data_IF_509075555108
#
_entry.id   IF_509075555108
#
_cell.length_a   1.000
_cell.length_b   1.000
_cell.length_c   1.000
_cell.angle_alpha   90.00
_cell.angle_beta   90.00
_cell.angle_gamma   90.00
#
_symmetry.space_group_name_H-M   'P 1'
#
loop_
_entity.id
_entity.type
_entity.pdbx_description
1 polymer ?
#
# COMPACT_ATOMS: atom_id res chain seq x y z
N UNK A 1 9.94 76.54 28.26
CA UNK A 1 10.28 75.59 26.65
C UNK A 1 10.95 74.51 26.90
N UNK A 2 12.33 74.25 26.70
CA UNK A 2 13.42 73.27 26.92
C UNK A 2 12.64 72.01 28.12
N UNK A 3 11.98 72.22 28.92
CA UNK A 3 11.43 71.20 30.10
C UNK A 3 10.65 70.44 29.31
N UNK A 4 9.65 70.99 28.38
CA UNK A 4 8.43 70.15 27.86
C UNK A 4 9.38 69.40 26.61
N UNK A 5 10.23 69.63 26.10
CA UNK A 5 10.98 69.12 24.92
C UNK A 5 11.44 67.90 25.21
N UNK A 6 12.11 68.17 26.95
CA UNK A 6 12.58 66.86 27.46
C UNK A 6 11.85 65.53 27.77
N UNK A 7 10.71 66.44 28.09
CA UNK A 7 9.47 65.59 28.27
C UNK A 7 9.28 65.01 27.34
N UNK A 8 8.50 65.45 26.20
CA UNK A 8 8.21 64.88 25.05
C UNK A 8 9.50 63.65 24.63
N UNK A 9 10.64 64.10 24.51
CA UNK A 9 11.85 63.14 23.99
C UNK A 9 11.85 61.90 24.95
N UNK A 10 11.90 62.03 26.23
CA UNK A 10 11.64 60.60 27.33
C UNK A 10 9.91 59.80 26.93
N UNK A 11 9.26 60.67 27.05
CA UNK A 11 7.95 59.85 26.38
C UNK A 11 7.85 59.15 25.33
N UNK A 12 8.59 59.15 24.16
CA UNK A 12 8.98 58.85 22.96
C UNK A 12 9.75 57.79 22.96
N UNK A 13 10.86 58.18 24.09
CA UNK A 13 12.14 56.42 23.93
C UNK A 13 11.55 55.88 24.84
N UNK A 14 10.97 56.06 25.75
CA UNK A 14 9.95 54.98 26.45
C UNK A 14 9.28 54.24 25.50
N UNK A 15 8.05 54.90 24.81
CA UNK A 15 7.16 53.96 24.18
C UNK A 15 8.30 53.62 22.78
N UNK A 16 9.21 53.91 22.23
CA UNK A 16 9.98 53.25 21.18
C UNK A 16 10.34 51.51 22.15
N UNK A 17 10.87 51.90 23.40
CA UNK A 17 11.96 50.83 23.81
C UNK A 17 10.43 49.94 24.57
N UNK A 18 9.58 50.18 24.67
CA UNK A 18 8.33 49.59 24.81
C UNK A 18 7.90 48.48 23.80
N UNK A 19 7.31 49.53 22.67
CA UNK A 19 7.21 48.53 21.38
C UNK A 19 8.39 48.08 20.60
N UNK A 20 9.48 48.21 20.82
CA UNK A 20 10.93 47.16 21.01
C UNK A 20 10.71 45.78 21.47
N UNK A 21 10.57 46.47 22.55
CA UNK A 21 10.20 44.93 23.87
C UNK A 21 9.34 44.22 23.46
N UNK A 22 7.97 44.74 23.01
CA UNK A 22 6.61 44.03 22.37
C UNK A 22 6.63 43.19 21.05
N UNK A 23 7.61 44.22 20.26
CA UNK A 23 8.29 43.06 18.90
C UNK A 23 9.12 42.30 19.17
N UNK A 24 10.03 42.13 20.22
CA UNK A 24 11.34 41.29 20.44
C UNK A 24 10.65 39.98 20.97
N UNK A 25 9.78 39.67 21.60
CA UNK A 25 9.33 38.62 22.64
C UNK A 25 8.47 37.48 21.52
N UNK A 26 7.95 37.87 20.37
CA UNK A 26 8.45 36.99 19.53
C UNK A 26 9.61 36.16 18.85
N UNK A 27 10.43 37.02 18.65
CA UNK A 27 11.61 36.62 17.66
C UNK A 27 12.66 35.97 18.68
N UNK A 28 12.64 36.17 19.99
CA UNK A 28 13.92 36.03 20.95
C UNK A 28 13.52 34.66 21.69
N UNK A 29 12.39 33.93 21.50
CA UNK A 29 12.76 33.11 22.15
C UNK A 29 12.81 31.33 21.37
N UNK A 30 12.31 31.92 20.21
CA UNK A 30 12.71 30.93 18.82
C UNK A 30 13.39 30.97 18.11
N UNK A 31 14.09 32.44 17.76
CA UNK A 31 14.65 32.88 16.31
C UNK A 31 13.38 32.91 15.62
N UNK A 32 13.57 34.39 14.92
CA UNK A 32 12.39 34.10 13.75
C UNK A 32 13.23 33.59 12.74
N UNK A 33 12.84 32.13 12.35
CA UNK A 33 13.58 31.49 11.20
C UNK A 33 12.70 31.87 10.27
N UNK A 34 12.42 33.23 10.05
CA UNK A 34 12.48 33.34 8.47
C UNK A 34 13.03 32.51 7.48
N UNK A 35 13.01 31.59 7.05
CA UNK A 35 13.37 30.68 6.79
C UNK A 35 12.82 31.19 5.03
N UNK A 36 13.56 31.80 4.04
CA UNK A 36 14.01 32.40 2.55
C UNK A 36 12.90 31.38 1.97
N UNK A 37 11.78 32.01 0.84
CA UNK A 37 10.91 31.40 0.52
C UNK A 37 11.71 30.19 -0.27
N UNK A 38 12.61 30.24 -0.72
CA UNK A 38 13.68 29.81 -1.70
C UNK A 38 14.15 28.31 -0.72
N UNK A 39 13.91 28.44 0.26
CA UNK A 39 14.62 27.76 1.59
C UNK A 39 13.29 26.99 2.02
N UNK A 40 12.02 27.32 1.99
CA UNK A 40 11.19 26.99 3.04
C UNK A 40 11.23 25.21 2.76
N UNK A 41 11.07 24.69 3.34
CA UNK A 41 11.01 22.90 3.27
C UNK A 41 9.22 23.01 2.99
N UNK A 42 8.54 23.98 3.82
CA UNK A 42 7.25 23.61 2.76
C UNK A 42 6.80 24.08 1.39
N UNK A 43 7.65 24.95 0.73
CA UNK A 43 7.59 25.38 -0.33
C UNK A 43 8.71 24.57 -1.16
N UNK A 44 9.41 23.96 -0.64
CA UNK A 44 10.97 23.25 -1.38
C UNK A 44 10.57 22.15 -1.35
N UNK A 45 9.37 21.46 -0.64
CA UNK A 45 8.69 20.22 -0.87
C UNK A 45 8.52 20.32 -2.28
N UNK A 46 9.08 20.00 -3.11
CA UNK A 46 9.29 19.78 -4.67
C UNK A 46 8.46 18.42 -4.40
N UNK A 47 7.54 18.40 -5.36
CA UNK A 47 6.57 17.25 -5.69
C UNK A 47 7.31 16.14 -5.48
N UNK A 48 6.71 15.48 -4.43
CA UNK A 48 7.80 13.14 -3.95
C UNK A 48 7.57 13.16 -5.52
N UNK A 49 8.72 12.72 -6.15
CA UNK A 49 8.94 12.40 -7.20
C UNK A 49 8.48 10.61 -7.36
N UNK A 50 7.67 10.35 -8.11
CA UNK A 50 7.50 8.76 -7.88
C UNK A 50 8.64 8.06 -8.75
N UNK A 51 9.35 6.93 -8.89
CA UNK A 51 10.58 6.59 -9.74
C UNK A 51 9.61 6.25 -10.91
N UNK A 52 8.24 6.47 -10.86
CA UNK A 52 7.36 5.92 -12.04
C UNK A 52 7.83 7.23 -13.08
N UNK A 53 8.34 8.63 -12.55
CA UNK A 53 8.59 9.36 -13.68
C UNK A 53 9.66 8.66 -14.55
N UNK A 54 10.62 7.46 -14.00
CA UNK A 54 11.79 7.48 -15.11
C UNK A 54 11.40 6.28 -16.19
N UNK A 55 10.24 5.97 -15.70
CA UNK A 55 9.39 4.53 -16.49
C UNK A 55 8.45 5.39 -17.90
N UNK A 56 8.00 6.23 -17.12
CA UNK A 56 7.72 7.58 -18.28
C UNK A 56 8.56 8.28 -18.89
N UNK A 57 9.67 8.26 -19.01
CA UNK A 57 10.57 9.21 -19.84
C UNK A 57 10.97 8.13 -20.74
N UNK A 58 10.87 6.45 -20.44
CA UNK A 58 11.42 5.31 -20.87
C UNK A 58 10.81 4.66 -20.83
N UNK A 59 9.04 4.52 -21.74
CA UNK A 59 8.36 3.99 -21.48
C UNK A 59 8.93 2.28 -22.30
N UNK A 60 8.37 1.43 -22.13
CA UNK A 60 8.78 0.32 -22.25
C UNK A 60 7.98 -0.33 -23.23
N UNK A 61 9.01 -0.01 -24.85
CA UNK A 61 8.75 -0.24 -26.32
C UNK A 61 8.55 -1.87 -26.14
N UNK A 62 7.13 -2.51 -26.85
CA UNK A 62 7.42 -3.82 -27.46
C UNK A 62 7.70 -3.64 -28.36
N UNK A 63 8.55 -4.51 -29.61
CA UNK A 63 9.12 -4.46 -30.97
C UNK A 63 8.81 -5.55 -31.45
N UNK A 64 8.01 -6.88 -30.22
CA UNK A 64 7.39 -8.25 -30.67
C UNK A 64 5.98 -8.16 -31.86
N UNK A 65 6.44 -8.29 -33.44
CA UNK A 65 5.40 -8.62 -34.24
C UNK A 65 4.34 -9.57 -33.62
N UNK A 66 3.06 -9.43 -33.99
CA UNK A 66 1.52 -9.83 -33.85
C UNK A 66 0.95 -10.02 -32.51
N UNK A 67 1.51 -8.74 -31.79
CA UNK A 67 0.56 -8.66 -30.13
C UNK A 67 -0.54 -9.05 -30.25
N UNK A 68 -1.16 -9.65 -29.55
CA UNK A 68 -2.43 -9.92 -29.15
C UNK A 68 -3.39 -9.06 -28.99
N UNK A 69 -4.42 -8.50 -29.89
CA UNK A 69 -5.65 -7.30 -29.52
C UNK A 69 -7.09 -7.70 -29.29
N UNK A 70 -7.17 -8.20 -28.21
CA UNK A 70 -8.52 -8.17 -27.95
C UNK A 70 -9.42 -7.56 -27.95
N UNK A 71 -9.30 -6.40 -27.77
CA UNK A 71 -10.33 -5.04 -27.99
C UNK A 71 -9.67 -4.22 -29.07
N UNK A 72 -9.95 -4.53 -30.39
CA UNK A 72 -9.47 -3.95 -31.43
C UNK A 72 -10.18 -2.82 -31.72
N UNK A 73 -11.68 -2.30 -31.41
CA UNK A 73 -12.65 -1.26 -31.36
C UNK A 73 -12.20 -0.75 -29.96
N UNK A 74 -11.63 -1.11 -28.90
CA UNK A 74 -11.88 -0.66 -28.01
C UNK A 74 -10.46 0.14 -27.36
N UNK A 75 -10.87 1.09 -26.08
CA UNK A 75 -9.79 1.23 -25.24
C UNK A 75 -8.73 0.88 -25.32
N UNK A 76 -8.16 -0.27 -24.85
CA UNK A 76 -6.74 -1.36 -25.18
C UNK A 76 -6.64 -2.06 -26.56
N UNK A 77 -7.15 -1.00 -27.50
CA UNK A 77 -6.78 -1.52 -29.14
C UNK A 77 -5.05 -1.44 -29.30
N UNK A 78 -4.68 -2.14 -29.27
CA UNK A 78 -3.03 -2.22 -29.55
C UNK A 78 -1.90 -1.72 -28.47
N UNK A 79 -2.91 -2.04 -27.23
CA UNK A 79 -1.93 -2.15 -25.79
C UNK A 79 -0.82 -3.57 -25.82
N UNK A 80 -0.07 -2.95 -25.44
CA UNK A 80 1.31 -3.36 -25.76
C UNK A 80 2.06 -3.56 -24.07
N UNK A 81 2.07 -2.67 -23.59
CA UNK A 81 2.96 -2.85 -22.06
C UNK A 81 2.13 -2.31 -20.85
N UNK A 82 2.05 -2.60 -19.42
CA UNK A 82 1.13 -2.13 -18.33
C UNK A 82 2.59 -1.84 -17.20
N UNK A 83 3.16 -0.76 -17.05
CA UNK A 83 4.01 -0.38 -16.07
C UNK A 83 2.64 -0.44 -15.00
N UNK A 84 3.09 -1.41 -13.67
CA UNK A 84 2.52 -1.67 -12.18
C UNK A 84 3.49 -1.28 -11.44
N UNK A 85 3.06 0.00 -10.83
CA UNK A 85 3.18 0.58 -9.75
C UNK A 85 2.76 -0.19 -8.20
N UNK A 86 3.70 -0.48 -7.09
CA UNK A 86 2.78 -1.05 -5.77
C UNK A 86 3.55 0.32 -4.76
N UNK A 87 2.94 1.08 -4.06
CA UNK A 87 3.32 2.02 -3.32
C UNK A 87 2.67 1.92 -2.00
N UNK A 88 3.60 1.88 -1.20
CA UNK A 88 3.07 2.00 0.62
C UNK A 88 2.69 3.65 0.90
N UNK A 89 0.90 3.35 1.60
CA UNK A 89 0.58 4.38 2.17
C UNK A 89 -0.23 3.89 3.20
N UNK A 90 -1.47 5.04 3.58
CA UNK A 90 -2.20 5.02 5.02
C UNK A 90 -3.11 5.63 4.74
N UNK A 91 -4.33 5.67 5.36
CA UNK A 91 -5.85 6.24 5.43
C UNK A 91 -5.21 7.64 6.59
N UNK A 92 -5.89 8.77 5.96
CA UNK A 92 -5.81 10.02 7.00
C UNK A 92 -7.46 10.03 7.18
N UNK A 93 -7.59 9.13 7.47
CA UNK A 93 -9.38 9.01 7.84
C UNK A 93 -10.22 9.67 6.83
N UNK A 94 -11.48 9.82 6.96
CA UNK A 94 -12.97 10.57 5.99
C UNK A 94 -12.46 10.01 4.33
N UNK A 95 -12.21 9.00 4.09
CA UNK A 95 -11.75 8.86 2.55
C UNK A 95 -10.91 9.11 1.84
N UNK A 96 -9.96 9.88 2.79
CA UNK A 96 -8.63 10.40 2.36
C UNK A 96 -7.33 9.05 2.40
N UNK A 97 -6.96 9.06 1.23
CA UNK A 97 -5.70 8.03 1.50
C UNK A 97 -4.30 9.20 0.61
N UNK A 98 -3.40 8.42 1.21
CA UNK A 98 -1.85 9.22 0.44
C UNK A 98 -1.05 8.01 0.88
N UNK A 99 0.25 8.06 -0.27
CA UNK A 99 1.65 7.45 -0.35
C UNK A 99 2.31 7.87 0.42
N UNK A 100 3.13 7.46 1.42
CA UNK A 100 4.17 7.31 1.85
C UNK A 100 5.37 8.51 1.47
N UNK A 101 6.08 9.13 2.32
CA UNK A 101 7.03 8.92 1.59
C UNK A 101 8.37 8.06 0.84
N UNK A 102 8.95 8.26 0.33
CA UNK A 102 10.26 6.95 -0.38
C UNK A 102 11.23 7.58 0.84
N UNK A 103 11.86 6.75 1.22
CA UNK A 103 13.20 6.47 1.97
C UNK A 103 13.95 5.41 1.28
N UNK A 104 15.03 6.78 1.21
CA UNK A 104 16.27 5.65 0.60
C UNK A 104 16.90 4.41 0.84
N UNK A 105 17.07 4.43 2.70
CA UNK A 105 17.34 3.77 3.40
C UNK A 105 16.58 2.80 4.10
N UNK A 106 14.73 2.96 3.86
CA UNK A 106 14.36 2.34 4.80
C UNK A 106 14.57 1.14 4.78
N UNK A 107 13.89 0.18 6.00
CA UNK A 107 14.22 -1.05 5.38
C UNK A 107 13.76 -2.20 4.85
N UNK A 108 12.26 -1.50 4.51
CA UNK A 108 11.34 -2.49 3.36
C UNK A 108 11.56 -0.95 1.98
N UNK A 109 11.44 -1.51 0.61
CA UNK A 109 11.02 -0.41 0.02
C UNK A 109 9.44 0.17 -0.14
N UNK A 110 9.13 0.84 0.07
CA UNK A 110 7.80 1.71 0.24
C UNK A 110 7.05 1.84 -1.74
N UNK A 111 7.86 1.77 -2.07
CA UNK A 111 7.48 1.94 -4.07
C UNK A 111 8.38 1.15 -4.60
N UNK A 112 7.41 -0.31 -5.61
CA UNK A 112 7.50 -0.95 -6.26
C UNK A 112 7.40 -1.44 -7.88
N UNK A 113 8.00 -1.77 -8.42
CA UNK A 113 7.54 -2.23 -10.14
C UNK A 113 7.91 -2.95 -10.42
N UNK A 114 6.85 -3.42 -11.17
CA UNK A 114 6.36 -4.48 -12.26
C UNK A 114 6.13 -3.87 -13.69
N UNK A 115 6.70 -4.43 -15.19
CA UNK A 115 6.25 -4.62 -15.98
C UNK A 115 5.64 -5.53 -16.72
N UNK A 116 4.26 -5.52 -17.23
CA UNK A 116 3.64 -6.34 -18.03
C UNK A 116 3.80 -6.53 -19.38
N UNK A 117 4.23 -7.51 -20.06
CA UNK A 117 4.78 -6.87 -21.75
C UNK A 117 3.56 -7.89 -22.36
N UNK A 118 2.78 -7.52 -23.16
CA UNK A 118 1.93 -8.18 -24.25
C UNK A 118 2.63 -9.04 -25.33
N UNK A 119 1.97 -10.71 -24.99
CA UNK A 119 3.12 -11.46 -26.09
C UNK A 119 2.03 -12.53 -27.00
N UNK A 120 2.40 -13.08 -27.77
CA UNK A 120 1.54 -13.53 -28.72
C UNK A 120 0.75 -14.75 -27.66
N UNK A 121 1.38 -15.38 -26.94
CA UNK A 121 1.03 -16.13 -25.83
C UNK A 121 0.10 -15.69 -24.62
N UNK A 122 0.37 -14.24 -24.84
CA UNK A 122 -0.65 -14.01 -23.34
C UNK A 122 0.28 -12.86 -22.76
N UNK A 123 -0.17 -12.48 -21.58
CA UNK A 123 0.72 -11.32 -20.88
C UNK A 123 1.77 -11.71 -19.93
N UNK A 124 2.64 -11.76 -19.71
CA UNK A 124 3.89 -11.89 -19.05
C UNK A 124 4.34 -10.88 -17.65
N UNK A 125 4.66 -10.94 -16.87
CA UNK A 125 5.20 -10.24 -15.73
C UNK A 125 6.55 -10.06 -15.57
N UNK A 126 7.22 -8.90 -15.66
CA UNK A 126 8.83 -8.56 -14.91
C UNK A 126 8.96 -8.10 -13.85
N UNK A 127 8.72 -8.24 -12.42
CA UNK A 127 9.16 -7.50 -11.59
C UNK A 127 10.51 -7.13 -11.69
N UNK A 128 10.77 -5.47 -11.10
CA UNK A 128 11.66 -4.61 -10.92
C UNK A 128 12.56 -5.07 -9.55
N UNK A 129 13.25 -6.23 -9.83
CA UNK A 129 13.81 -6.55 -8.89
C UNK A 129 15.08 -5.72 -8.18
N UNK A 130 15.14 -4.35 -8.93
CA UNK A 130 15.97 -3.48 -8.21
C UNK A 130 15.15 -2.69 -7.56
N UNK A 131 13.91 -2.48 -7.79
CA UNK A 131 12.76 -2.08 -6.73
C UNK A 131 11.68 -2.67 -5.93
N UNK A 132 12.51 -4.21 -5.31
CA UNK A 132 12.04 -4.28 -4.73
C UNK A 132 13.45 -4.78 -3.43
N UNK A 133 14.53 -5.06 -3.97
CA UNK A 133 15.67 -5.14 -2.79
C UNK A 133 15.98 -4.06 -1.90
N UNK A 134 15.90 -4.31 -0.87
CA UNK A 134 15.40 -3.82 0.15
C UNK A 134 17.97 -2.72 0.33
N UNK A 135 17.74 -1.66 0.49
CA UNK A 135 19.21 -1.08 1.12
C UNK A 135 20.09 -1.93 2.01
N UNK A 136 19.45 -3.09 3.00
CA UNK A 136 20.72 -3.43 3.51
C UNK A 136 20.81 -4.86 2.64
N UNK A 137 20.04 -5.17 1.64
CA UNK A 137 20.78 -6.46 1.24
C UNK A 137 21.20 -5.66 -0.38
N UNK A 138 20.99 -4.60 -0.54
CA UNK A 138 21.60 -4.18 -1.64
C UNK A 138 23.46 -3.92 -1.33
N UNK A 139 23.19 -3.59 0.30
CA UNK A 139 24.66 -2.83 1.03
C UNK A 139 25.76 -5.00 0.83
N UNK A 140 25.21 -5.96 0.94
CA UNK A 140 25.31 -7.10 1.12
C UNK A 140 25.72 -7.68 -0.54
N UNK A 141 25.32 -7.22 -1.45
CA UNK A 141 25.42 -7.68 -3.09
C UNK A 141 24.11 -8.44 -3.01
N UNK A 142 23.42 -8.75 -2.33
CA UNK A 142 22.22 -9.33 -2.84
C UNK A 142 21.42 -8.93 -4.01
N UNK A 143 20.02 -9.48 -4.80
CA UNK A 143 19.13 -9.58 -5.72
C UNK A 143 18.07 -9.47 -5.07
N UNK A 144 17.42 -7.97 -5.20
CA UNK A 144 15.56 -8.28 -4.50
C UNK A 144 14.76 -9.32 -5.41
N UNK A 145 13.95 -9.99 -4.64
CA UNK A 145 12.74 -11.23 -5.09
C UNK A 145 12.25 -10.52 -6.42
N UNK A 146 11.41 -11.41 -6.88
CA UNK A 146 10.50 -11.40 -8.13
C UNK A 146 9.62 -11.22 -7.55
N UNK A 147 8.92 -10.67 -6.09
CA UNK A 147 7.58 -10.75 -6.08
C UNK A 147 7.39 -9.22 -5.12
N UNK A 148 6.17 -8.15 -5.37
CA UNK A 148 6.36 -7.51 -4.49
C UNK A 148 6.25 -7.98 -2.82
N UNK A 149 6.78 -7.21 -1.95
CA UNK A 149 6.73 -7.52 -0.60
C UNK A 149 5.88 -6.68 -0.10
N UNK A 150 4.78 -6.82 0.83
CA UNK A 150 4.09 -6.38 1.65
C UNK A 150 3.78 -6.45 2.86
N UNK A 151 3.66 -5.17 3.42
CA UNK A 151 3.14 -5.21 5.04
C UNK A 151 1.72 -5.63 5.18
N UNK A 152 1.02 -6.65 5.75
CA UNK A 152 -0.34 -6.62 5.96
C UNK A 152 -0.45 -5.67 7.50
N UNK A 153 -1.81 -4.90 7.27
CA UNK A 153 -2.54 -4.55 8.51
C UNK A 153 -3.83 -3.62 8.43
N UNK A 154 -4.91 -3.41 9.32
CA UNK A 154 -6.22 -2.85 9.14
C UNK A 154 -5.67 -1.50 8.61
N UNK A 155 -4.76 -0.60 8.86
CA UNK A 155 -4.58 0.80 8.79
C UNK A 155 -2.71 1.07 7.91
N UNK A 156 -2.92 -0.19 6.70
CA UNK A 156 -1.65 0.13 5.90
C UNK A 156 -2.54 -0.34 4.38
N UNK A 157 -2.30 0.89 3.52
CA UNK A 157 -2.76 0.58 2.22
C UNK A 157 -1.42 0.46 1.47
N UNK A 158 -1.88 -0.62 0.30
CA UNK A 158 -0.92 -0.33 -1.00
C UNK A 158 -1.61 -0.21 -2.25
N UNK A 159 -1.20 0.68 -2.40
CA UNK A 159 -1.77 1.76 -3.64
C UNK A 159 -1.11 1.14 -4.58
N UNK A 160 -2.22 0.64 -5.78
CA UNK A 160 -1.55 0.23 -6.32
C UNK A 160 -2.48 0.76 -7.78
N UNK A 161 -1.13 1.31 -9.03
CA UNK A 161 -1.06 1.81 -10.40
C UNK A 161 -1.13 0.96 -11.07
N UNK A 162 -1.76 1.30 -12.13
CA UNK A 162 -1.20 0.87 -13.84
C UNK A 162 -1.28 1.80 -14.86
N UNK A 163 -0.13 2.12 -15.64
CA UNK A 163 -0.46 2.86 -16.56
C UNK A 163 0.01 1.86 -17.84
N UNK A 164 -0.82 1.68 -18.29
CA UNK A 164 -1.00 0.82 -19.90
C UNK A 164 -0.72 1.79 -21.43
N UNK A 165 0.43 1.66 -21.66
CA UNK A 165 0.92 2.33 -23.30
C UNK A 165 0.31 1.32 -24.42
N UNK A 166 0.41 1.55 -25.69
CA UNK A 166 0.14 1.48 -26.57
C UNK A 166 1.41 0.53 -27.40
N UNK A 167 1.55 -0.33 -28.64
CA UNK A 167 2.89 -0.60 -29.18
C UNK A 167 3.91 0.77 -29.46
N UNK A 168 3.45 2.19 -29.68
CA UNK A 168 4.21 3.03 -29.91
C UNK A 168 4.60 3.79 -28.84
N UNK A 169 4.37 3.10 -27.75
CA UNK A 169 4.83 3.90 -26.38
C UNK A 169 4.18 5.11 -25.79
N UNK A 170 2.73 4.88 -26.36
CA UNK A 170 2.24 6.47 -25.52
C UNK A 170 1.27 5.72 -24.67
N UNK A 171 1.02 6.35 -23.89
CA UNK A 171 0.14 6.17 -22.53
C UNK A 171 -1.53 6.22 -22.74
N UNK A 172 -1.84 4.95 -23.04
CA UNK A 172 -3.56 4.85 -23.62
C UNK A 172 -4.41 4.97 -22.08
N UNK A 173 -3.98 5.55 -21.13
CA UNK A 173 -4.69 5.45 -19.84
C UNK A 173 -6.24 6.85 -19.60
N UNK A 174 -6.14 7.66 -20.45
CA UNK A 174 -6.81 8.63 -20.89
C UNK A 174 -7.54 8.26 -21.92
N UNK A 175 -7.38 7.05 -22.34
CA UNK A 175 -8.68 6.32 -23.56
C UNK A 175 -9.33 5.44 -22.91
N UNK A 176 -9.05 4.85 -22.10
CA UNK A 176 -9.48 3.73 -20.96
C UNK A 176 -10.59 4.92 -19.94
N UNK A 177 -9.73 5.73 -19.49
CA UNK A 177 -10.99 6.75 -19.00
C UNK A 177 -11.84 7.32 -19.79
N UNK A 178 -11.67 7.85 -20.83
CA UNK A 178 -12.98 8.14 -21.75
C UNK A 178 -14.32 6.91 -21.87
N UNK A 179 -13.65 5.82 -21.86
CA UNK A 179 -14.43 4.67 -21.68
C UNK A 179 -14.85 3.82 -20.72
N UNK A 180 -14.21 4.29 -19.89
CA UNK A 180 -14.58 3.49 -18.50
C UNK A 180 -15.79 2.89 -18.10
N UNK A 181 -17.11 3.68 -18.45
CA UNK A 181 -18.16 2.92 -18.81
C UNK A 181 -18.29 2.19 -19.22
N UNK A 182 -17.34 1.31 -20.51
CA UNK A 182 -17.62 -0.14 -20.58
C UNK A 182 -16.65 -1.30 -20.28
N UNK A 183 -15.58 -0.53 -19.36
CA UNK A 183 -14.47 -1.37 -18.65
C UNK A 183 -14.07 -1.62 -17.03
N UNK A 184 -14.47 -2.27 -16.67
CA UNK A 184 -13.94 -2.76 -15.24
C UNK A 184 -12.60 -3.63 -14.70
N UNK A 185 -11.66 -3.28 -13.72
CA UNK A 185 -10.76 -4.37 -13.31
C UNK A 185 -11.21 -4.78 -12.10
N UNK A 186 -11.07 -6.25 -12.56
CA UNK A 186 -11.19 -6.95 -10.47
C UNK A 186 -10.12 -7.71 -10.69
N UNK A 187 -9.85 -7.84 -9.19
CA UNK A 187 -8.39 -8.03 -8.26
C UNK A 187 -9.51 -9.57 -7.48
N UNK A 188 -8.72 -10.81 -7.93
CA UNK A 188 -8.92 -11.91 -6.86
C UNK A 188 -7.62 -12.86 -6.91
N UNK A 189 -7.66 -13.36 -5.71
CA UNK A 189 -6.52 -14.25 -5.35
C UNK A 189 -6.85 -15.51 -6.85
N UNK A 190 -5.56 -15.89 -7.15
CA UNK A 190 -5.46 -16.13 -8.57
C UNK A 190 -4.88 -17.86 -8.25
N UNK A 191 -5.53 -18.85 -9.32
CA UNK A 191 -5.72 -20.12 -9.28
C UNK A 191 -4.41 -20.71 -9.51
N UNK A 192 -3.76 -19.64 -10.70
CA UNK A 192 -2.66 -20.05 -11.61
C UNK A 192 -1.12 -18.73 -11.08
N UNK A 193 -0.14 -19.10 -11.02
CA UNK A 193 1.36 -18.24 -11.42
C UNK A 193 0.82 -17.35 -12.59
N UNK A 194 2.12 -16.45 -12.59
CA UNK A 194 2.28 -15.69 -13.64
C UNK A 194 2.35 -16.05 -15.08
N UNK A 195 2.96 -17.22 -15.04
CA UNK A 195 2.71 -17.77 -16.37
C UNK A 195 1.48 -18.79 -16.84
N UNK A 196 0.93 -19.26 -16.01
CA UNK A 196 -0.52 -19.82 -16.47
C UNK A 196 -0.70 -20.83 -15.54
N UNK A 197 0.21 -21.53 -15.18
CA UNK A 197 0.33 -22.48 -14.29
C UNK A 197 -0.31 -22.75 -13.06
N UNK A 198 -1.26 -23.95 -12.40
CA UNK A 198 -1.62 -24.26 -11.18
C UNK A 198 -0.88 -23.88 -10.28
N UNK A 199 -1.36 -22.91 -9.24
CA UNK A 199 -0.53 -22.76 -8.29
C UNK A 199 -0.83 -22.51 -6.69
N UNK A 200 0.21 -22.91 -5.93
CA UNK A 200 -0.23 -23.71 -4.60
C UNK A 200 -0.50 -22.26 -3.00
N UNK A 201 -0.81 -21.91 -3.01
CA UNK A 201 -0.65 -20.46 -2.13
C UNK A 201 0.00 -21.15 -0.81
N UNK A 202 1.33 -20.20 -0.48
CA UNK A 202 2.50 -20.39 0.50
C UNK A 202 1.64 -19.86 1.53
N UNK A 203 2.47 -20.30 2.65
CA UNK A 203 2.16 -19.76 4.53
C UNK A 203 3.40 -19.91 4.98
N UNK A 204 4.04 -18.27 4.83
CA UNK A 204 5.75 -18.28 5.35
C UNK A 204 5.33 -17.58 6.71
N UNK A 205 4.18 -17.95 7.39
CA UNK A 205 4.69 -17.54 9.35
C UNK A 205 5.35 -18.68 9.81
N UNK A 206 6.13 -17.88 10.91
CA UNK A 206 6.88 -18.68 11.86
C UNK A 206 5.94 -19.15 12.62
N UNK A 207 6.33 -20.73 13.06
CA UNK A 207 5.72 -21.80 13.52
C UNK A 207 6.25 -22.05 14.89
N UNK A 208 6.91 -21.19 15.48
CA UNK A 208 7.62 -21.62 16.57
C UNK A 208 8.17 -23.23 17.09
N UNK A 209 9.08 -23.30 15.66
CA UNK A 209 9.06 -25.04 16.34
C UNK A 209 9.41 -25.92 17.20
N UNK A 210 9.39 -27.16 16.96
CA UNK A 210 9.77 -27.97 18.79
C UNK A 210 10.43 -27.24 19.13
N UNK A 211 10.87 -26.86 20.50
CA UNK A 211 11.89 -26.23 21.05
C UNK A 211 11.69 -24.64 20.99
N UNK A 212 10.91 -23.93 20.40
CA UNK A 212 10.91 -22.28 20.50
C UNK A 212 10.97 -22.19 21.77
N UNK A 213 10.52 -22.95 22.95
CA UNK A 213 10.15 -22.57 24.18
C UNK A 213 11.06 -22.63 24.68
N UNK A 214 12.57 -23.25 24.63
CA UNK A 214 13.78 -22.62 25.13
C UNK A 214 14.04 -21.50 24.50
N UNK A 215 13.93 -20.81 25.73
CA UNK A 215 15.20 -19.12 25.62
C UNK A 215 16.19 -19.68 25.28
N UNK A 216 17.20 -20.90 24.85
CA UNK A 216 18.20 -21.23 24.75
C UNK A 216 18.77 -19.65 23.69
N UNK A 217 18.44 -19.30 22.63
CA UNK A 217 18.89 -18.48 21.70
C UNK A 217 18.80 -17.46 22.48
N UNK A 218 18.15 -16.96 23.28
CA UNK A 218 17.85 -15.49 24.12
C UNK A 218 19.05 -15.48 25.05
N UNK A 219 19.80 -16.54 25.44
CA UNK A 219 20.73 -16.42 26.19
C UNK A 219 21.80 -15.36 25.23
N UNK A 220 22.31 -14.43 26.24
CA UNK A 220 23.62 -13.16 25.73
C UNK A 220 24.95 -14.01 24.91
N UNK A 221 24.97 -15.56 25.62
CA UNK A 221 25.89 -16.21 25.30
C UNK A 221 26.31 -16.85 24.09
N UNK A 222 24.64 -16.79 23.01
CA UNK A 222 24.87 -17.42 22.10
C UNK A 222 25.92 -16.93 21.36
N UNK A 223 26.76 -17.87 20.42
CA UNK A 223 27.80 -17.42 19.32
C UNK A 223 27.04 -18.33 17.86
N UNK A 224 26.92 -17.41 17.30
CA UNK A 224 26.42 -17.90 15.89
C UNK A 224 27.59 -18.70 15.10
N UNK A 225 27.17 -19.77 14.34
CA UNK A 225 28.29 -20.39 13.29
C UNK A 225 28.31 -19.38 12.45
N UNK A 226 29.87 -19.37 11.47
CA UNK A 226 30.07 -18.14 10.54
C UNK A 226 29.95 -18.92 9.34
N UNK A 227 28.77 -17.43 8.74
CA UNK A 227 28.20 -18.34 7.45
C UNK A 227 26.34 -19.06 7.71
N UNK A 228 26.61 -19.72 8.96
CA UNK A 228 24.72 -20.37 8.96
C UNK A 228 23.89 -18.78 9.12
N UNK A 229 22.49 -18.85 9.24
CA UNK A 229 21.53 -17.54 9.80
C UNK A 229 21.26 -18.53 11.19
N UNK A 230 21.26 -17.81 12.48
CA UNK A 230 21.61 -17.66 13.96
C UNK A 230 19.97 -18.20 13.93
N UNK A 231 19.03 -18.70 13.52
CA UNK A 231 17.85 -18.89 13.90
C UNK A 231 17.01 -20.20 13.03
N UNK A 232 16.26 -20.84 13.32
CA UNK A 232 15.78 -22.20 12.65
C UNK A 232 15.29 -21.60 11.36
N UNK A 233 15.51 -21.27 10.32
CA UNK A 233 14.74 -21.23 9.11
C UNK A 233 13.47 -22.18 8.94
N UNK A 234 12.56 -21.95 9.41
CA UNK A 234 11.82 -22.92 8.72
C UNK A 234 10.70 -22.50 7.41
N UNK A 235 11.19 -23.88 6.62
CA UNK A 235 10.78 -23.63 5.39
C UNK A 235 8.81 -22.55 5.24
N UNK A 236 8.83 -22.63 3.73
CA UNK A 236 7.04 -22.06 3.81
C UNK A 236 6.82 -23.44 3.59
N UNK A 237 5.43 -23.86 4.19
CA UNK A 237 4.06 -25.06 3.52
C UNK A 237 3.63 -24.07 2.83
N UNK A 238 2.60 -25.25 2.06
CA UNK A 238 1.36 -25.17 1.57
C UNK A 238 0.22 -24.71 2.95
N UNK A 239 -0.49 -23.74 2.47
CA UNK A 239 -1.72 -23.00 3.09
C UNK A 239 -2.65 -23.88 3.62
N UNK A 240 -2.67 -24.85 4.76
CA UNK A 240 -3.72 -25.59 5.27
C UNK A 240 -5.24 -25.46 4.70
N UNK A 241 -5.27 -23.84 4.69
CA UNK A 241 -6.78 -23.37 4.42
C UNK A 241 -7.23 -23.69 2.64
N UNK A 242 -6.02 -23.18 2.07
CA UNK A 242 -6.09 -22.87 0.50
C UNK A 242 -5.96 -25.02 0.26
N UNK A 243 -5.09 -25.57 0.47
CA UNK A 243 -4.72 -26.73 0.62
C UNK A 243 -6.59 -27.98 1.00
N UNK A 244 -7.17 -27.46 1.65
CA UNK A 244 -8.41 -28.05 1.64
C UNK A 244 -9.78 -27.79 0.70
N UNK A 245 -9.10 -27.07 -0.15
CA UNK A 245 -10.68 -26.22 -1.31
C UNK A 245 -9.59 -26.43 -2.60
N UNK A 246 -10.89 -26.45 -3.80
CA UNK A 246 -10.28 -26.73 -5.09
C UNK A 246 -9.80 -25.54 -5.34
N UNK A 247 -8.73 -26.06 -6.42
CA UNK A 247 -7.82 -24.71 -7.40
C UNK A 247 -8.64 -24.23 -8.27
N UNK A 248 -9.79 -23.95 -7.93
CA UNK A 248 -10.33 -22.93 -9.07
C UNK A 248 -10.68 -21.54 -9.07
N UNK A 249 -10.65 -20.60 -10.38
CA UNK A 249 -10.83 -19.47 -10.16
C UNK A 249 -11.80 -19.08 -9.56
N UNK A 250 -13.44 -19.69 -9.29
CA UNK A 250 -14.34 -19.17 -8.36
C UNK A 250 -14.36 -19.82 -6.78
N UNK A 251 -13.77 -20.28 -6.95
CA UNK A 251 -13.19 -20.60 -5.22
C UNK A 251 -12.29 -19.70 -4.42
N UNK A 252 -11.20 -19.47 -5.72
CA UNK A 252 -10.04 -18.31 -5.29
C UNK A 252 -11.20 -16.79 -5.12
N UNK A 253 -12.18 -16.34 -6.03
CA UNK A 253 -12.92 -15.08 -6.22
C UNK A 253 -13.85 -15.50 -4.37
N UNK A 254 -14.25 -16.36 -4.05
CA UNK A 254 -15.09 -16.55 -3.10
C UNK A 254 -13.93 -16.30 -1.66
N UNK A 255 -12.75 -16.92 -1.91
CA UNK A 255 -11.73 -16.29 -0.41
C UNK A 255 -10.76 -15.25 -0.67
N UNK A 256 -10.69 -14.76 -1.63
CA UNK A 256 -10.50 -13.03 -1.91
C UNK A 256 -10.85 -12.52 -0.80
N UNK A 257 -12.32 -11.90 -0.31
CA UNK A 257 -12.03 -11.15 0.63
C UNK A 257 -11.33 -11.35 2.11
N UNK A 258 -11.33 -12.78 2.37
CA UNK A 258 -10.87 -13.03 3.63
C UNK A 258 -9.58 -13.39 3.61
N UNK A 259 -8.69 -12.64 2.32
CA UNK A 259 -7.34 -12.06 2.39
C UNK A 259 -7.56 -10.68 2.42
N UNK A 260 -7.68 -10.53 1.23
CA UNK A 260 -7.35 -8.99 0.69
C UNK A 260 -8.27 -8.42 0.49
N UNK A 261 -8.64 -6.64 0.65
CA UNK A 261 -9.81 -5.85 -0.03
C UNK A 261 -9.12 -4.84 -1.05
N UNK A 262 -9.96 -4.90 -2.12
CA UNK A 262 -9.71 -3.78 -2.84
C UNK A 262 -10.29 -2.60 -2.04
N UNK A 263 -10.00 -1.69 -2.13
CA UNK A 263 -10.19 -0.27 -1.72
C UNK A 263 -9.94 0.71 -2.64
N UNK A 264 -11.05 1.49 -3.31
CA UNK A 264 -10.53 2.53 -3.65
C UNK A 264 -11.15 3.49 -3.41
N UNK A 265 -10.03 4.55 -3.27
CA UNK A 265 -10.16 6.08 -2.64
C UNK A 265 -8.88 6.84 -3.32
N UNK A 266 -9.45 7.40 -4.28
CA UNK A 266 -8.82 9.01 -4.48
C UNK A 266 -10.17 9.53 -5.84
N UNK A 267 -11.43 9.60 -5.03
CA UNK A 267 -12.08 10.66 -5.30
C UNK A 267 -12.00 12.51 -5.63
N UNK A 268 -10.72 12.46 -4.77
CA UNK A 268 -10.87 13.83 -4.15
C UNK A 268 -10.16 14.81 -5.02
N UNK A 269 -10.75 16.41 -5.08
CA UNK A 269 -10.05 16.92 -6.19
C UNK A 269 -8.43 17.06 -5.84
N UNK A 270 -7.90 17.43 -6.92
CA UNK A 270 -6.14 17.90 -6.92
C UNK A 270 -5.72 18.56 -6.13
N UNK A 271 -6.45 19.81 -5.44
CA UNK A 271 -6.29 20.70 -4.86
C UNK A 271 -6.94 20.16 -3.07
N UNK A 272 -7.38 18.82 -2.86
CA UNK A 272 -8.05 18.95 -2.01
C UNK A 272 -7.28 17.73 -1.37
N UNK A 273 -6.85 17.08 -2.12
CA UNK A 273 -5.30 15.72 -1.60
C UNK A 273 -4.08 16.72 -1.07
N UNK A 274 -3.79 16.25 0.27
CA UNK A 274 -3.25 16.97 1.28
C UNK A 274 -1.53 16.70 0.71
N UNK A 275 -0.56 17.39 0.33
CA UNK A 275 0.81 16.98 0.56
C UNK A 275 1.35 16.28 -0.80
N UNK A 276 0.92 16.50 -1.85
CA UNK A 276 1.50 16.37 -3.10
C UNK A 276 1.59 15.51 -3.72
N UNK A 277 0.57 14.54 -3.70
CA UNK A 277 0.04 13.95 -4.88
C UNK A 277 -0.22 14.46 -6.49
N UNK A 278 0.55 14.96 -6.45
CA UNK A 278 0.17 15.88 -7.96
C UNK A 278 0.39 14.81 -9.23
N UNK A 279 0.69 13.85 -9.34
CA UNK A 279 1.00 13.04 -10.53
C UNK A 279 0.14 11.50 -10.76
N UNK A 280 -1.03 11.54 -10.61
CA UNK A 280 -2.20 10.21 -10.56
C UNK A 280 -2.94 10.33 -10.56
N UNK A 281 -3.17 9.95 -11.91
CA UNK A 281 -4.42 10.27 -12.77
C UNK A 281 -5.85 9.81 -11.96
N UNK A 282 -6.77 10.64 -11.48
CA UNK A 282 -7.99 10.45 -10.91
C UNK A 282 -8.97 9.66 -12.25
N UNK A 283 -9.36 8.54 -11.39
CA UNK A 283 -10.26 7.72 -12.57
C UNK A 283 -11.65 8.45 -12.12
N UNK A 284 -12.22 8.96 -12.64
CA UNK A 284 -13.26 10.00 -12.51
C UNK A 284 -14.63 9.32 -13.06
N UNK A 285 -14.66 7.99 -12.06
CA UNK A 285 -15.98 7.57 -12.38
C UNK A 285 -17.42 7.83 -11.41
N UNK A 286 -17.15 9.13 -10.42
CA UNK A 286 -17.90 9.56 -9.87
C UNK A 286 -16.96 11.18 -9.99
N UNK A 287 -17.91 12.30 -9.96
CA UNK A 287 -17.67 13.76 -9.12
C UNK A 287 -16.57 13.79 -8.17
N UNK A 288 -15.20 14.58 -8.54
CA UNK A 288 -14.67 14.27 -7.28
C UNK A 288 -15.04 14.94 -6.11
N UNK A 289 -14.44 14.43 -4.79
CA UNK A 289 -15.39 15.01 -3.81
C UNK A 289 -14.26 15.68 -3.49
N UNK A 290 -14.85 16.93 -2.93
CA UNK A 290 -14.46 18.60 -2.43
C UNK A 290 -14.51 18.03 -0.78
N UNK A 291 -13.49 19.50 -0.36
CA UNK A 291 -13.57 19.69 1.12
C UNK A 291 -14.59 19.33 1.96
N UNK A 292 -15.98 20.13 1.10
CA UNK A 292 -16.97 20.11 1.35
C UNK A 292 -17.53 18.85 2.12
N UNK A 293 -17.50 17.80 1.17
CA UNK A 293 -17.84 15.92 1.54
C UNK A 293 -17.00 15.69 2.19
N UNK A 294 -16.06 16.08 3.02
CA UNK A 294 -15.37 15.02 4.31
C UNK A 294 -16.04 13.87 5.23
N UNK A 295 -16.76 14.91 5.33
CA UNK A 295 -17.97 13.55 6.61
C UNK A 295 -18.70 13.17 5.80
N UNK A 296 -19.26 12.93 4.53
CA UNK A 296 -20.02 12.12 3.74
C UNK A 296 -19.31 11.23 2.59
N UNK A 297 -18.00 11.45 2.76
CA UNK A 297 -16.94 10.78 1.75
C UNK A 297 -16.97 9.35 1.42
N UNK A 298 -16.61 9.25 2.89
CA UNK A 298 -16.53 7.86 3.03
C UNK A 298 -17.96 6.75 3.37
N UNK A 299 -19.18 7.56 2.70
CA UNK A 299 -20.74 6.69 2.13
C UNK A 299 -20.53 7.39 0.76
N UNK A 300 -19.76 8.09 0.55
CA UNK A 300 -20.35 8.65 -1.46
C UNK A 300 -19.36 8.06 -2.08
N UNK A 301 -18.24 7.25 -1.97
CA UNK A 301 -17.83 6.20 -2.76
C UNK A 301 -17.78 4.84 -2.45
N UNK A 302 -18.65 4.43 -3.63
CA UNK A 302 -19.20 2.84 -3.42
C UNK A 302 -18.86 2.22 -4.85
N UNK A 303 -17.69 3.09 -5.71
CA UNK A 303 -16.69 2.24 -6.93
C UNK A 303 -15.59 1.88 -6.41
N UNK A 304 -15.70 0.54 -6.87
CA UNK A 304 -14.38 0.04 -6.50
C UNK A 304 -13.47 -0.31 -8.05
N UNK A 305 -13.42 0.58 -8.40
CA UNK A 305 -13.05 0.44 -10.20
C UNK A 305 -11.68 1.46 -10.30
N UNK A 306 -10.58 0.65 -10.83
CA UNK A 306 -9.91 0.61 -12.22
C UNK A 306 -8.73 1.50 -11.93
N UNK A 307 -8.30 1.24 -12.60
CA UNK A 307 -6.05 1.81 -13.15
C UNK A 307 -5.47 2.22 -11.53
N UNK A 308 -5.80 2.91 -10.42
CA UNK A 308 -5.45 3.47 -9.13
C UNK A 308 -6.48 2.74 -8.31
N UNK A 309 -5.86 2.27 -7.03
CA UNK A 309 -6.94 1.95 -5.85
C UNK A 309 -5.75 1.16 -4.90
N UNK A 310 -6.09 0.77 -3.96
CA UNK A 310 -5.36 0.11 -2.44
C UNK A 310 -5.53 -1.02 -2.65
N UNK A 311 -4.10 -2.27 -2.29
CA UNK A 311 -4.59 -2.85 -1.63
C UNK A 311 -4.68 -3.04 0.08
N UNK A 312 -5.67 -3.46 0.17
CA UNK A 312 -5.15 -4.00 2.01
C UNK A 312 -5.83 -5.87 2.34
N UNK A 313 -4.19 -6.16 3.08
CA UNK A 313 -4.48 -7.02 3.75
C UNK A 313 -4.23 -7.26 5.22
N UNK A 314 -5.13 -7.13 5.72
CA UNK A 314 -6.07 -7.17 6.93
C UNK A 314 -7.83 -6.59 7.12
N UNK A 315 -8.65 -7.65 7.24
CA UNK A 315 -9.67 -6.81 7.37
C UNK A 315 -11.17 -7.31 8.17
N UNK A 316 -11.83 -6.52 8.85
CA UNK A 316 -12.98 -6.37 9.75
C UNK A 316 -13.04 -8.27 9.48
N UNK A 317 -13.40 -9.37 10.34
CA UNK A 317 -13.67 -10.59 10.57
C UNK A 317 -14.78 -11.35 10.30
N UNK A 318 -14.74 -12.67 9.58
CA UNK A 318 -13.63 -13.82 9.95
C UNK A 318 -12.79 -13.64 8.71
N UNK A 319 -11.33 -13.57 8.52
CA UNK A 319 -10.38 -13.97 7.51
C UNK A 319 -9.63 -15.39 8.02
N UNK A 320 -8.38 -15.67 7.56
CA UNK A 320 -7.89 -16.75 7.57
C UNK A 320 -7.67 -17.09 8.75
N UNK A 321 -7.65 -18.27 9.28
CA UNK A 321 -6.93 -18.92 10.74
C UNK A 321 -7.31 -17.82 11.81
N UNK A 322 -8.61 -16.82 11.66
CA UNK A 322 -8.85 -15.76 12.88
C UNK A 322 -8.06 -16.13 14.05
N UNK A 323 -8.02 -15.57 15.59
CA UNK A 323 -7.83 -15.87 16.38
C UNK A 323 -9.60 -15.47 16.98
N UNK A 324 -10.37 -16.50 17.40
CA UNK A 324 -11.04 -16.43 18.31
C UNK A 324 -11.15 -17.36 19.76
N UNK A 325 -11.34 -16.30 20.53
CA UNK A 325 -11.31 -17.75 21.74
C UNK A 325 -11.86 -18.75 21.56
N UNK A 326 -12.73 -19.21 20.56
CA UNK A 326 -13.27 -20.79 20.38
C UNK A 326 -12.91 -21.46 19.38
N UNK A 327 -11.80 -21.11 18.92
CA UNK A 327 -10.88 -22.14 17.84
C UNK A 327 -9.68 -22.99 18.16
N UNK A 328 -9.38 -22.74 19.31
CA UNK A 328 -7.76 -23.31 20.17
C UNK A 328 -6.57 -22.91 19.27
N UNK A 329 -6.81 -22.64 18.01
CA UNK A 329 -5.08 -22.15 17.50
C UNK A 329 -4.92 -20.95 17.77
N UNK A 330 -3.85 -20.94 18.60
CA UNK A 330 -3.22 -19.79 18.84
C UNK A 330 -1.84 -19.46 18.40
N UNK A 331 -1.52 -18.34 17.86
CA UNK A 331 -0.59 -18.02 16.51
C UNK A 331 -0.01 -16.74 16.63
N UNK A 332 1.57 -16.27 16.90
CA UNK A 332 1.90 -17.28 17.91
C UNK A 332 2.39 -16.76 19.16
N UNK A 333 2.05 -17.55 19.95
CA UNK A 333 1.42 -16.89 21.31
C UNK A 333 1.89 -16.05 21.32
N UNK A 334 1.29 -15.14 22.64
CA UNK A 334 1.48 -13.46 23.56
C UNK A 334 2.29 -12.92 23.58
N UNK A 335 2.06 -11.58 23.69
CA UNK A 335 2.53 -10.45 23.58
C UNK A 335 3.59 -10.76 25.18
N UNK A 336 4.83 -10.10 25.62
CA UNK A 336 4.95 -10.23 27.00
C UNK A 336 4.22 -10.68 28.29
N UNK A 337 3.52 -9.66 28.10
CA UNK A 337 2.27 -9.55 28.92
C UNK A 337 1.01 -10.74 28.82
N UNK A 338 1.22 -11.33 28.50
CA UNK A 338 0.64 -12.82 28.72
C UNK A 338 -0.52 -12.74 27.88
N UNK A 339 -0.82 -11.56 26.77
CA UNK A 339 -1.65 -11.54 25.51
C UNK A 339 -1.70 -11.73 24.55
N UNK A 340 -2.65 -12.29 23.42
CA UNK A 340 -2.74 -12.74 22.63
C UNK A 340 -2.24 -11.19 20.94
N UNK A 341 -1.96 -11.38 20.23
CA UNK A 341 -1.84 -10.77 19.26
C UNK A 341 -3.64 -10.69 18.30
N UNK A 342 -3.88 -9.78 17.76
CA UNK A 342 -5.42 -10.15 17.59
C UNK A 342 -5.44 -9.56 16.07
N UNK A 343 -5.48 -10.31 14.98
CA UNK A 343 -5.98 -9.70 13.38
C UNK A 343 -7.02 -10.67 12.90
N UNK A 344 -7.69 -10.18 12.17
CA UNK A 344 -8.53 -11.09 11.44
C UNK A 344 -8.06 -12.28 10.40
N UNK A 345 -6.88 -12.10 10.04
CA UNK A 345 -6.28 -13.15 9.18
C UNK A 345 -4.59 -13.34 9.85
N UNK A 346 -4.56 -14.57 10.34
CA UNK A 346 -3.11 -14.51 10.97
C UNK A 346 -1.99 -15.25 9.49
N UNK A 347 -2.84 -15.89 8.24
CA UNK A 347 -2.22 -15.80 7.03
C UNK A 347 -1.34 -14.77 6.72
N UNK A 348 0.10 -15.69 6.11
CA UNK A 348 1.16 -14.54 5.39
C UNK A 348 1.38 -15.11 4.46
N UNK A 349 0.44 -14.65 3.47
CA UNK A 349 0.52 -15.73 2.36
C UNK A 349 1.70 -15.13 0.97
N UNK A 350 2.51 -15.86 0.25
CA UNK A 350 3.17 -15.87 -1.35
C UNK A 350 1.85 -16.41 -1.82
N UNK A 351 1.24 -15.53 -2.79
CA UNK A 351 0.11 -15.67 -3.42
C UNK A 351 0.35 -15.21 -4.74
N UNK A 352 -0.51 -14.68 -5.89
CA UNK A 352 -0.55 -14.35 -7.25
C UNK A 352 -1.80 -13.36 -6.92
N UNK A 353 -1.87 -11.89 -7.49
CA UNK A 353 -3.07 -11.37 -7.50
C UNK A 353 -3.65 -11.37 -8.90
N UNK A 354 -4.65 -12.07 -9.14
CA UNK A 354 -4.77 -11.61 -10.49
C UNK A 354 -6.28 -10.59 -10.89
N UNK A 355 -5.15 -10.02 -12.22
CA UNK A 355 -5.66 -8.36 -12.24
C UNK A 355 -6.76 -8.81 -14.27
N UNK A 356 -7.82 -8.86 -13.48
CA UNK A 356 -9.20 -8.68 -14.93
C UNK A 356 -9.37 -7.67 -15.94
N UNK A 357 -8.98 -6.93 -16.30
CA UNK A 357 -9.72 -6.03 -17.18
C UNK A 357 -10.92 -6.71 -18.30
N UNK A 358 -12.19 -6.30 -17.90
CA UNK A 358 -12.93 -6.63 -18.07
C UNK A 358 -13.70 -5.63 -18.96
N UNK A 359 -14.76 -6.11 -20.32
CA UNK A 359 -15.40 -4.69 -20.88
C UNK A 359 -16.69 -5.64 -20.91
N UNK A 360 -17.91 -4.91 -20.88
CA UNK A 360 -19.29 -5.59 -20.98
C UNK A 360 -19.75 -5.35 -22.26
N UNK A 361 -19.90 -6.61 -22.81
CA UNK A 361 -20.69 -7.20 -24.19
C UNK A 361 -21.39 -5.75 -24.50
N UNK A 362 -22.69 -5.51 -23.68
CA UNK A 362 -23.80 -4.92 -24.61
C UNK A 362 -23.60 -3.11 -24.03
N UNK A 363 -22.54 -3.00 -23.66
CA UNK A 363 -22.25 -1.53 -23.77
C UNK A 363 -21.83 -0.76 -22.30
N UNK A 364 -22.35 -0.14 -22.00
CA UNK A 364 -22.03 0.65 -20.34
C UNK A 364 -22.50 -0.85 -19.30
N UNK A 365 -21.33 -0.77 -18.41
CA UNK A 365 -21.29 -1.67 -16.90
C UNK A 365 -22.65 -1.30 -16.16
N UNK A 366 -23.38 -2.48 -15.96
CA UNK A 366 -24.04 -2.17 -14.97
C UNK A 366 -23.96 -1.74 -13.66
N UNK A 367 -24.89 -0.30 -13.36
CA UNK A 367 -24.52 0.34 -11.87
C UNK A 367 -25.97 -0.14 -11.60
N UNK A 368 -25.76 -0.93 -10.52
CA UNK A 368 -27.15 -1.42 -9.58
C UNK A 368 -27.61 -0.70 -8.65
N UNK A 369 -28.80 -0.47 -8.21
CA UNK A 369 -28.82 0.07 -7.17
C UNK A 369 -28.79 -0.28 -5.95
N UNK A 370 -28.07 0.24 -4.75
CA UNK A 370 -27.34 -0.05 -3.72
C UNK A 370 -28.42 -0.99 -2.98
N UNK A 371 -28.43 -1.78 -2.04
CA UNK A 371 -29.04 -3.07 -1.51
C UNK A 371 -29.60 -1.62 -0.14
N UNK A 372 -30.77 -1.92 0.28
CA UNK A 372 -31.03 -0.99 1.33
C UNK A 372 -30.50 -0.80 2.31
N UNK A 373 -29.63 -2.02 2.76
CA UNK A 373 -29.14 -2.64 4.12
C UNK A 373 -27.47 -1.65 3.99
N UNK A 374 -26.97 -1.56 3.26
CA UNK A 374 -25.68 -0.61 2.60
C UNK A 374 -26.00 0.44 2.07
N UNK A 375 -27.01 1.50 2.27
CA UNK A 375 -28.12 2.94 1.67
C UNK A 375 -27.38 3.31 2.40
N UNK A 376 -27.45 3.01 3.84
CA UNK A 376 -27.66 4.03 5.20
C UNK A 376 -26.70 4.93 5.30
N UNK A 377 -27.24 6.12 5.00
CA UNK A 377 -26.04 7.18 5.41
C UNK A 377 -25.01 7.37 4.17
N UNK A 378 -25.31 6.92 3.01
CA UNK A 378 -25.08 6.84 1.39
C UNK A 378 -25.42 8.23 0.44
N UNK A 379 -24.43 8.88 -0.14
CA UNK A 379 -25.19 10.41 -0.95
C UNK A 379 -25.11 9.05 -2.84
N UNK A 380 -24.16 8.01 -2.87
CA UNK A 380 -24.59 7.81 -3.91
C UNK A 380 -25.89 6.43 -3.51
N UNK A 381 -26.89 6.35 -5.13
CA UNK A 381 -28.01 5.07 -5.04
C UNK A 381 -27.63 3.92 -5.93
N UNK A 382 -26.49 4.16 -6.25
CA UNK A 382 -26.06 3.26 -7.79
C UNK A 382 -24.58 2.59 -7.04
N UNK A 383 -24.40 1.19 -7.37
CA UNK A 383 -22.88 1.13 -7.55
C UNK A 383 -22.63 -0.36 -8.54
N UNK A 384 -21.81 -0.34 -9.09
CA UNK A 384 -20.47 -1.35 -9.72
C UNK A 384 -20.53 -2.45 -9.31
N UNK A 385 -20.14 -3.40 -9.70
CA UNK A 385 -19.73 -4.81 -9.04
C UNK A 385 -18.65 -4.90 -8.60
N UNK A 386 -18.89 -5.93 -7.71
CA UNK A 386 -17.44 -6.00 -6.60
C UNK A 386 -16.00 -5.82 -7.17
N UNK A 387 -15.03 -5.96 -6.48
CA UNK A 387 -13.68 -5.97 -6.98
C UNK A 387 -12.98 -7.28 -7.21
N UNK A 388 -14.20 -8.36 -6.77
CA UNK A 388 -13.44 -9.57 -6.86
C UNK A 388 -14.40 -10.33 -8.32
N UNK A 389 -15.26 -9.91 -8.87
CA UNK A 389 -15.57 -10.27 -10.06
C UNK A 389 -17.05 -9.44 -10.27
N UNK A 390 -17.57 -9.23 -11.74
CA UNK A 390 -18.57 -9.28 -12.14
C UNK A 390 -20.10 -10.00 -11.67
N UNK A 391 -21.07 -8.80 -11.61
CA UNK A 391 -22.86 -9.86 -10.61
C UNK A 391 -22.68 -11.12 -11.30
N UNK A 392 -22.70 -10.39 -12.75
CA UNK A 392 -23.51 -11.84 -13.44
C UNK A 392 -22.06 -11.82 -14.64
N UNK A 393 -20.98 -12.41 -14.92
CA UNK A 393 -20.02 -13.05 -15.78
C UNK A 393 -19.99 -13.01 -16.79
N UNK A 394 -21.31 -13.70 -17.09
CA UNK A 394 -21.65 -13.87 -18.77
C UNK A 394 -21.92 -12.58 -19.91
N UNK A 395 -22.00 -11.62 -18.98
CA UNK A 395 -22.38 -10.41 -20.19
C UNK A 395 -20.95 -9.69 -20.14
N UNK A 396 -19.75 -10.06 -19.34
CA UNK A 396 -18.41 -9.68 -19.47
C UNK A 396 -18.10 -10.42 -20.55
N UNK A 397 -16.74 -9.81 -21.36
CA UNK A 397 -15.74 -10.28 -22.20
C UNK A 397 -14.52 -10.02 -21.19
N UNK A 398 -13.29 -11.12 -21.51
CA UNK A 398 -12.01 -10.85 -20.26
C UNK A 398 -11.08 -10.42 -21.32
N UNK A 399 -10.50 -9.31 -21.46
CA UNK A 399 -9.40 -8.27 -22.85
C UNK A 399 -8.50 -9.12 -22.18
N UNK A 400 -8.10 -9.25 -21.10
CA UNK A 400 -6.75 -9.51 -21.10
C UNK A 400 -6.61 -9.78 -19.25
N UNK A 401 -5.55 -10.69 -18.84
CA UNK A 401 -5.27 -11.44 -17.24
C UNK A 401 -3.61 -11.34 -17.32
N UNK A 402 -3.46 -10.55 -15.91
CA UNK A 402 -2.22 -11.02 -15.81
C UNK A 402 -2.28 -11.19 -13.83
N UNK A 403 -0.75 -11.93 -13.78
CA UNK A 403 -1.20 -12.44 -12.65
C UNK A 403 -0.01 -11.58 -11.52
N UNK A 404 -0.08 -10.78 -10.71
CA UNK A 404 0.91 -10.12 -9.84
C UNK A 404 1.20 -10.91 -8.69
N UNK A 405 2.58 -11.09 -8.54
CA UNK A 405 3.57 -11.93 -7.32
C UNK A 405 3.34 -10.76 -5.90
N UNK A 406 3.00 -11.61 -5.22
CA UNK A 406 3.01 -10.70 -3.70
C UNK A 406 2.71 -12.02 -2.54
N UNK A 407 3.83 -11.36 -2.23
CA UNK A 407 4.05 -11.91 -0.39
C UNK A 407 3.57 -10.94 0.57
N UNK A 408 2.91 -11.33 1.12
CA UNK A 408 2.67 -10.63 2.78
C UNK A 408 3.56 -10.94 3.82
N UNK A 409 4.66 -10.58 3.95
CA UNK A 409 5.68 -11.02 4.55
C UNK A 409 5.56 -11.13 6.26
N UNK A 410 5.09 -9.96 6.68
CA UNK A 410 4.38 -9.63 8.20
C UNK A 410 3.17 -8.32 8.27
N UNK A 411 3.09 -8.79 9.42
CA UNK A 411 1.32 -7.49 9.68
C UNK A 411 1.95 -6.75 11.13
N UNK A 412 1.44 -5.26 11.32
CA UNK A 412 1.48 -4.56 11.76
C UNK A 412 1.43 -4.76 13.33
N UNK A 413 0.55 -5.64 13.54
CA UNK A 413 -0.20 -6.25 14.69
C UNK A 413 0.87 -7.63 15.23
N UNK A 414 1.77 -7.62 14.41
CA UNK A 414 2.77 -8.92 15.03
C UNK A 414 3.48 -8.38 16.09
N UNK A 415 3.34 -7.28 16.32
CA UNK A 415 4.61 -6.62 17.37
C UNK A 415 3.78 -6.06 18.72
N UNK A 416 4.14 -5.37 19.86
CA UNK A 416 3.93 -5.00 20.71
C UNK A 416 4.08 -3.46 20.70
N UNK A 417 3.05 -2.31 20.15
CA UNK A 417 3.61 -1.11 20.63
C UNK A 417 3.90 -0.49 21.58
N UNK A 418 3.72 -1.11 22.80
CA UNK A 418 4.10 -0.01 24.25
C UNK A 418 5.40 -1.13 24.43
N UNK A 419 5.90 -2.10 24.51
CA UNK A 419 7.30 -2.42 25.00
C UNK A 419 7.34 -3.79 23.70
N UNK A 420 8.21 -2.77 22.81
CA UNK A 420 8.46 -3.89 21.62
C UNK A 420 9.58 -4.82 21.93
N UNK A 421 9.78 -6.18 21.03
CA UNK A 421 10.50 -7.06 21.53
C UNK A 421 11.37 -7.16 20.16
N UNK A 422 12.63 -7.26 19.78
CA UNK A 422 13.23 -8.01 18.31
C UNK A 422 12.88 -9.36 17.92
N UNK A 423 12.54 -10.28 19.01
CA UNK A 423 11.97 -11.35 18.99
C UNK A 423 10.76 -11.73 18.67
N UNK A 424 9.40 -10.58 18.77
CA UNK A 424 8.45 -10.76 18.52
C UNK A 424 8.33 -10.98 17.35
N UNK A 425 6.79 -11.89 16.59
CA UNK A 425 7.08 -12.17 15.27
C UNK A 425 7.22 -11.45 14.04
N UNK A 426 6.34 -9.67 14.39
CA UNK A 426 7.34 -8.89 13.29
C UNK A 426 8.54 -8.96 12.33
N UNK A 427 9.76 -8.73 13.85
CA UNK A 427 10.96 -8.42 13.47
C UNK A 427 11.18 -9.96 12.97
N UNK A 428 10.66 -11.26 13.57
CA UNK A 428 11.10 -11.96 12.69
C UNK A 428 10.95 -12.59 11.61
N UNK A 429 9.49 -12.45 11.46
CA UNK A 429 9.31 -12.27 9.55
C UNK A 429 9.97 -10.75 8.56
N UNK A 430 10.21 -9.95 8.98
CA UNK A 430 10.75 -9.00 8.39
C UNK A 430 12.44 -9.51 8.51
N UNK A 431 12.99 -9.95 9.58
CA UNK A 431 14.26 -10.09 9.48
C UNK A 431 14.54 -11.27 8.38
N UNK A 432 13.57 -11.91 8.23
CA UNK A 432 13.69 -13.52 7.42
C UNK A 432 13.33 -13.21 6.19
N UNK A 433 12.84 -12.48 5.92
CA UNK A 433 12.49 -11.51 4.13
C UNK A 433 13.56 -11.08 3.89
N UNK A 434 14.55 -10.15 4.58
CA UNK A 434 15.20 -9.71 4.14
C UNK A 434 16.76 -9.88 5.06
N UNK A 435 16.86 -11.13 5.50
CA UNK A 435 18.01 -11.62 5.17
C UNK A 435 19.07 -11.07 6.23
N UNK A 436 18.21 -11.13 7.48
CA UNK A 436 18.74 -10.48 8.77
C UNK A 436 18.24 -11.65 9.58
N UNK A 437 18.55 -10.80 10.96
CA UNK A 437 18.81 -11.25 12.29
C UNK A 437 17.47 -10.47 12.93
N UNK A 438 16.48 -10.67 13.44
CA UNK A 438 15.03 -10.07 14.05
C UNK A 438 15.79 -9.27 15.32
N UNK A 439 17.09 -9.18 15.39
CA UNK A 439 17.49 -8.08 16.76
C UNK A 439 18.09 -6.78 14.95
N UNK A 440 18.90 -7.28 14.20
CA UNK A 440 19.25 -6.60 13.33
C UNK A 440 18.42 -5.70 12.58
N UNK A 441 16.92 -6.28 12.39
CA UNK A 441 15.84 -5.80 11.66
C UNK A 441 15.11 -4.93 12.34
N UNK A 442 14.97 -5.25 13.62
CA UNK A 442 14.51 -4.34 14.96
C UNK A 442 15.01 -2.85 14.99
N UNK A 443 16.90 -2.70 14.44
CA UNK A 443 17.35 -1.80 15.08
C UNK A 443 17.42 -1.18 13.33
N UNK A 444 17.56 -1.53 12.50
CA UNK A 444 16.92 -1.64 10.53
C UNK A 444 15.58 -1.16 11.03
N UNK A 445 14.81 -0.85 12.02
CA UNK A 445 13.45 0.18 11.94
C UNK A 445 13.15 1.24 12.84
N UNK A 446 14.12 1.32 13.50
CA UNK A 446 14.60 2.43 14.53
C UNK A 446 14.69 3.62 14.29
N UNK A 447 15.07 3.66 13.38
CA UNK A 447 15.54 5.30 12.08
C UNK A 447 14.93 5.91 11.27
N UNK A 448 13.39 4.64 11.00
CA UNK A 448 12.49 5.31 10.12
C UNK A 448 11.33 5.95 10.77
N UNK A 449 11.12 7.53 10.11
CA UNK A 449 10.45 8.68 10.54
C UNK A 449 8.94 8.25 10.03
N UNK A 450 7.60 8.57 10.49
CA UNK A 450 6.61 8.26 9.80
C UNK A 450 5.51 9.52 10.48
N UNK A 451 4.68 10.75 9.62
CA UNK A 451 3.92 11.29 9.57
C UNK A 451 2.42 10.63 9.64
N UNK A 452 2.06 11.18 11.17
CA UNK A 452 0.68 10.95 11.52
C UNK A 452 -0.47 11.90 12.22
N UNK A 453 -1.61 11.84 12.02
CA UNK A 453 -2.79 13.08 11.28
C UNK A 453 -3.13 14.10 12.81
N UNK A 454 -2.20 13.92 13.91
CA UNK A 454 -2.19 14.80 15.15
C UNK A 454 -1.92 14.86 16.14
N UNK A 455 -0.70 13.98 16.49
CA UNK A 455 0.44 14.61 17.14
C UNK A 455 -0.13 14.25 18.22
N UNK A 456 -1.52 13.69 18.58
CA UNK A 456 -1.47 12.69 20.05
C UNK A 456 -1.43 11.62 20.19
N UNK A 457 -0.61 10.91 20.49
CA UNK A 457 0.02 9.60 20.30
C UNK A 457 -1.86 8.52 20.69
N UNK A 458 -2.25 7.49 19.44
CA UNK A 458 -3.08 6.57 20.11
C UNK A 458 -3.01 5.34 19.14
N UNK A 459 -2.92 4.64 19.32
CA UNK A 459 -3.06 2.90 18.68
C UNK A 459 -2.40 2.88 17.19
N UNK A 460 -1.58 2.34 17.25
CA UNK A 460 -0.84 1.01 16.20
C UNK A 460 0.96 1.28 16.17
N UNK A 461 1.53 -0.29 16.84
CA UNK A 461 3.13 0.28 15.82
C UNK A 461 2.47 -0.31 14.72
N UNK A 462 1.57 -0.10 14.06
CA UNK A 462 0.98 -0.50 12.82
C UNK A 462 1.16 1.25 12.34
N UNK A 463 1.54 2.36 12.77
CA UNK A 463 1.54 3.96 12.54
C UNK A 463 2.63 4.19 13.77
N UNK A 464 4.51 3.94 13.13
CA UNK A 464 5.47 3.57 13.74
C UNK A 464 5.35 5.48 13.74
N UNK A 465 6.10 5.20 15.41
CA UNK A 465 6.10 6.28 16.38
C UNK A 465 6.99 7.58 16.65
N UNK A 466 6.75 8.75 16.23
CA UNK A 466 7.46 9.88 17.16
C UNK A 466 8.42 10.59 16.08
#
# INVERSE_FOLDING_TARGET
MKDKIYSTIKVLAVGACVCALMSSCRDFIYGSIKVPEKDNPILNLKVPRTKADIYFKTPPIVTTPNLKNPDPEGAFADWATCLIMVKEGHSHGYGMLHGNYVYDKAPWQQEQFAVVRNTPTGPVIEVDTKSTITFQEAQRGFKGPDYFRIIGDTHRLWGLCFYFYDKSGKLINDKIYDQSQKYQIFFTVSDVDDKGEPYTIMDYRWRGGEGAYKRDWLNEDYTPEPGKPNWPIQDSIPSEYFSQRSNTFIARQEDTPKVFQYVYRDTWTHEDMGDGARDYYNIKLLPPLTKKDLYNARFADVDRVGLKGHLKFDFDPPGIDAWSGYNGKRWPETLKNGKPHYRSTHLLPKLYVAVRVMKKKDGNKVVFPIPEDIQTGRKSTLMCSEYTGPANEADWEEILRFNIPVKVFTYGFDTDPTDPDPYEPYYWHLGKEMRLSPVEAFEATRDVIIHGDDGVGGNGFGSWFL
#
